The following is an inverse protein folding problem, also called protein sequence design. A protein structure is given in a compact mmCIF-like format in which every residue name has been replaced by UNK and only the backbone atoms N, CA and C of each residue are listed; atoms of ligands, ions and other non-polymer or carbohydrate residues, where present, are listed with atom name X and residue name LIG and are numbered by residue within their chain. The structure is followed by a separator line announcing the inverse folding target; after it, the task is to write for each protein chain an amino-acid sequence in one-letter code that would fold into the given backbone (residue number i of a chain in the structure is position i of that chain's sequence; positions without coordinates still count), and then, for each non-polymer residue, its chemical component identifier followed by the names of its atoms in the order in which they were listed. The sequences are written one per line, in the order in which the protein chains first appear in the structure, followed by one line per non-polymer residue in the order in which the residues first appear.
data_IF_580328343318
#
_entry.id   IF_580328343318
#
_cell.length_a   1.000
_cell.length_b   1.000
_cell.length_c   1.000
_cell.angle_alpha   90.00
_cell.angle_beta   90.00
_cell.angle_gamma   90.00
#
_symmetry.space_group_name_H-M   'P 1'
#
loop_
_entity.id
_entity.type
_entity.pdbx_description
1 polymer ?
#
# COMPACT_ATOMS: atom_id res chain seq x y z
N UNK A 1 11.10 -13.38 16.00
CA UNK A 1 10.20 -13.36 15.51
C UNK A 1 10.10 -14.72 14.28
N UNK A 2 9.04 -15.08 14.38
CA UNK A 2 8.74 -16.53 13.29
C UNK A 2 8.37 -15.53 12.09
N UNK A 3 8.94 -15.57 11.11
CA UNK A 3 8.49 -15.41 9.52
C UNK A 3 7.85 -16.32 9.09
N UNK A 4 7.52 -17.42 9.80
CA UNK A 4 6.24 -18.60 9.22
C UNK A 4 5.14 -17.85 9.41
N UNK A 5 5.12 -17.31 10.73
CA UNK A 5 4.07 -16.70 11.11
C UNK A 5 3.65 -15.41 10.93
N UNK A 6 4.80 -14.64 10.28
CA UNK A 6 4.58 -13.44 9.67
C UNK A 6 4.11 -13.65 8.01
N UNK A 7 4.67 -14.38 7.62
CA UNK A 7 4.03 -14.88 5.96
C UNK A 7 2.65 -14.88 5.63
N UNK A 8 2.21 -14.39 4.82
CA UNK A 8 1.06 -13.72 4.28
C UNK A 8 0.24 -12.79 4.65
N UNK A 9 -0.81 -12.05 4.43
CA UNK A 9 -2.22 -11.00 4.62
C UNK A 9 -2.33 -10.54 5.32
N UNK A 10 -1.80 -9.25 5.70
CA UNK A 10 -2.43 -8.54 7.16
C UNK A 10 -3.06 -7.38 6.89
N UNK A 11 -4.01 -6.96 7.35
CA UNK A 11 -5.42 -6.06 7.07
C UNK A 11 -5.11 -5.03 7.88
N UNK A 12 -4.47 -3.48 7.54
CA UNK A 12 -4.66 -2.52 8.26
C UNK A 12 -5.93 -2.14 9.38
N UNK A 13 -6.05 -1.95 10.59
CA UNK A 13 -7.01 -1.95 11.60
C UNK A 13 -7.00 -0.34 12.13
N UNK A 14 -5.68 0.15 12.46
CA UNK A 14 -5.28 1.56 12.92
C UNK A 14 -3.85 1.62 12.26
N UNK A 15 -3.63 3.12 12.21
CA UNK A 15 -2.38 3.50 12.28
C UNK A 15 -2.61 5.29 12.93
N UNK A 16 -1.59 5.45 13.20
CA UNK A 16 -0.99 6.69 13.58
C UNK A 16 0.34 7.31 12.93
N UNK A 17 0.20 6.40 11.84
CA UNK A 17 1.40 6.60 10.74
C UNK A 17 1.11 7.98 9.39
N UNK A 18 1.67 9.56 9.89
CA UNK A 18 1.25 10.33 8.78
C UNK A 18 1.40 10.26 7.49
N UNK A 19 2.19 9.45 7.30
CA UNK A 19 1.83 9.32 5.90
C UNK A 19 0.44 8.50 5.06
N UNK A 20 -0.07 7.60 6.12
CA UNK A 20 -0.64 7.09 6.08
C UNK A 20 -2.34 7.88 6.22
N UNK A 21 -2.28 8.83 7.35
CA UNK A 21 -3.44 9.32 7.86
C UNK A 21 -3.22 10.45 6.63
N UNK A 22 -2.34 10.99 5.70
CA UNK A 22 -2.63 12.28 4.84
C UNK A 22 -3.55 11.56 3.81
N UNK A 23 -3.34 10.04 3.45
CA UNK A 23 -4.38 9.49 2.31
C UNK A 23 -5.58 9.39 3.03
N UNK A 24 -5.30 8.75 3.90
CA UNK A 24 -6.89 8.55 4.61
C UNK A 24 -7.69 10.15 4.43
N UNK A 25 -6.56 11.59 5.10
CA UNK A 25 -7.62 12.34 5.18
C UNK A 25 -7.84 13.25 3.76
N UNK A 26 -7.04 12.82 2.66
CA UNK A 26 -7.00 12.82 1.33
C UNK A 26 -8.85 12.36 0.98
N UNK A 27 -8.91 11.03 1.26
CA UNK A 27 -10.43 10.73 0.82
C UNK A 27 -11.28 11.14 1.66
N UNK A 28 -11.45 11.56 2.82
CA UNK A 28 -12.59 12.37 3.28
C UNK A 28 -12.42 13.98 3.35
N UNK A 29 -11.50 14.24 2.33
CA UNK A 29 -11.83 15.53 1.81
C UNK A 29 -12.16 15.53 0.48
N UNK A 30 -11.74 14.89 -0.45
CA UNK A 30 -12.64 14.32 -1.86
C UNK A 30 -13.39 13.74 -1.55
N UNK A 31 -14.67 14.21 -2.57
CA UNK A 31 -15.74 13.50 -2.74
C UNK A 31 -15.86 12.23 -3.71
N UNK A 32 -14.68 12.48 -4.54
CA UNK A 32 -14.64 11.75 -5.74
C UNK A 32 -13.97 10.58 -5.39
N UNK A 33 -12.81 10.76 -4.21
CA UNK A 33 -11.76 9.45 -3.84
C UNK A 33 -12.24 8.92 -2.44
N UNK A 34 -12.32 7.48 -2.78
CA UNK A 34 -12.40 6.32 -1.78
C UNK A 34 -11.47 5.61 -1.52
N UNK A 35 -10.87 6.07 -0.28
CA UNK A 35 -9.82 4.38 0.50
C UNK A 35 -10.45 3.25 0.96
N UNK A 36 -10.29 2.22 0.24
CA UNK A 36 -10.51 0.96 0.69
C UNK A 36 -9.64 0.26 2.18
N UNK A 37 -9.76 -1.09 1.50
CA UNK A 37 -8.94 -2.09 2.87
C UNK A 37 -7.55 -1.11 2.56
N UNK A 38 -6.53 -1.53 3.50
CA UNK A 38 -5.15 -1.30 3.68
C UNK A 38 -4.17 -2.89 3.58
N UNK A 39 -3.70 -2.94 2.81
CA UNK A 39 -3.06 -4.15 3.56
C UNK A 39 -1.70 -4.12 3.34
N UNK A 40 -1.00 -4.93 4.50
CA UNK A 40 0.73 -5.61 4.27
C UNK A 40 1.01 -7.12 4.04
N UNK A 41 1.20 -7.40 2.40
CA UNK A 41 1.83 -8.77 2.61
C UNK A 41 3.08 -8.99 3.18
N UNK A 42 3.31 -10.27 3.29
CA UNK A 42 4.54 -10.52 3.74
C UNK A 42 5.07 -11.35 3.14
N UNK A 43 6.08 -11.60 2.06
CA UNK A 43 6.14 -12.81 1.37
C UNK A 43 7.84 -13.22 1.75
N UNK A 44 7.88 -14.30 2.74
CA UNK A 44 8.87 -14.95 3.37
C UNK A 44 9.74 -16.18 2.99
N UNK A 45 8.76 -16.67 1.92
CA UNK A 45 9.46 -17.81 0.84
C UNK A 45 10.40 -18.83 1.48
N UNK A 46 10.29 -18.85 2.78
CA UNK A 46 10.89 -20.27 3.22
C UNK A 46 12.02 -19.32 3.76
N UNK A 47 12.64 -18.48 3.85
CA UNK A 47 14.14 -17.63 4.05
C UNK A 47 14.52 -17.00 5.43
N UNK A 48 14.89 -17.29 5.91
CA UNK A 48 15.48 -17.43 7.42
C UNK A 48 15.61 -15.73 8.24
N UNK A 49 16.07 -15.12 7.02
CA UNK A 49 16.37 -13.71 7.19
C UNK A 49 16.05 -12.76 6.25
N UNK A 50 15.42 -12.50 5.55
CA UNK A 50 14.87 -11.56 5.22
C UNK A 50 13.42 -11.68 3.84
N UNK A 51 12.91 -11.18 3.28
CA UNK A 51 11.70 -11.38 2.93
C UNK A 51 11.21 -10.10 2.01
N UNK A 52 10.05 -10.02 1.72
CA UNK A 52 9.39 -8.78 0.46
C UNK A 52 8.16 -8.91 1.37
N UNK A 53 7.93 -6.99 1.85
CA UNK A 53 6.70 -6.62 2.08
C UNK A 53 6.29 -6.02 0.64
N UNK A 54 5.47 -5.93 0.78
CA UNK A 54 3.99 -5.41 0.03
C UNK A 54 2.86 -4.55 0.54
N UNK A 55 3.03 -2.98 0.52
CA UNK A 55 1.58 -2.45 0.94
C UNK A 55 0.65 -2.24 0.18
N UNK A 56 -0.55 -2.84 0.21
CA UNK A 56 -1.44 -2.61 -0.78
C UNK A 56 -2.33 -1.72 -0.42
N UNK A 57 -3.26 -0.59 -1.23
CA UNK A 57 -3.92 0.22 -1.19
C UNK A 57 -4.94 0.40 -1.92
N UNK A 58 -6.10 -0.07 -1.71
CA UNK A 58 -7.48 -0.75 -2.40
C UNK A 58 -7.90 0.90 -2.34
N UNK A 59 -8.65 1.62 -3.63
CA UNK A 59 -8.91 2.76 -3.51
C UNK A 59 -9.99 2.91 -4.66
N UNK A 60 -10.83 3.76 -4.88
CA UNK A 60 -12.13 4.13 -6.12
C UNK A 60 -12.30 5.33 -5.97
N UNK A 61 -13.02 6.11 -7.39
CA UNK A 61 -13.24 7.01 -7.68
C UNK A 61 -14.99 6.81 -7.87
N UNK A 62 -15.81 7.42 -7.23
CA UNK A 62 -17.37 7.61 -7.50
C UNK A 62 -17.59 7.59 -8.89
N UNK A 63 -18.69 6.61 -9.11
CA UNK A 63 -18.91 6.93 -10.87
C UNK A 63 -18.44 6.52 -12.00
N UNK A 64 -16.59 6.27 -11.42
CA UNK A 64 -15.60 5.93 -12.65
C UNK A 64 -14.96 4.61 -12.29
N UNK A 65 -14.78 4.20 -10.72
CA UNK A 65 -14.09 2.71 -10.78
C UNK A 65 -14.82 2.23 -9.82
N UNK A 66 -14.94 0.57 -9.88
CA UNK A 66 -15.67 -0.45 -8.61
C UNK A 66 -15.78 0.51 -7.16
N UNK A 67 -16.88 0.84 -6.85
CA UNK A 67 -16.50 1.15 -5.02
C UNK A 67 -15.53 -0.20 -4.52
N UNK A 68 -15.07 0.95 -3.73
CA UNK A 68 -13.61 0.13 -2.97
C UNK A 68 -12.57 -0.75 -3.26
N UNK A 69 -12.82 -1.05 -4.75
CA UNK A 69 -11.56 -1.75 -5.14
C UNK A 69 -11.51 -1.42 -6.62
N UNK A 70 -11.49 -0.11 -7.06
CA UNK A 70 -11.94 0.04 -7.89
C UNK A 70 -10.07 0.14 -8.58
N UNK A 71 -8.99 0.23 -7.86
CA UNK A 71 -7.27 0.44 -8.25
C UNK A 71 -6.48 -0.10 -7.09
N UNK A 72 -5.83 -0.89 -7.36
CA UNK A 72 -5.02 -1.10 -6.17
C UNK A 72 -3.13 -0.61 -6.27
N UNK A 73 -3.11 0.44 -5.38
CA UNK A 73 -1.66 0.14 -5.80
C UNK A 73 -0.87 -0.74 -4.63
N UNK A 74 0.63 -0.73 -5.44
CA UNK A 74 1.17 -1.76 -4.91
C UNK A 74 2.78 -0.93 -4.87
N UNK A 75 2.94 -0.93 -3.12
CA UNK A 75 4.54 -0.27 -2.41
C UNK A 75 5.47 -1.94 -2.40
N UNK A 76 6.43 -1.84 -3.16
CA UNK A 76 7.28 -3.07 -2.66
C UNK A 76 8.40 -2.95 -1.63
N UNK A 77 8.66 -3.30 -0.81
CA UNK A 77 9.92 -2.94 -0.32
C UNK A 77 10.71 -4.75 0.17
N UNK A 78 11.93 -4.67 0.02
CA UNK A 78 12.95 -6.08 0.61
C UNK A 78 12.96 -5.47 1.82
N UNK A 79 13.27 -7.02 2.80
CA UNK A 79 13.35 -6.33 4.26
C UNK A 79 14.05 -7.44 4.38
N UNK A 80 15.23 -7.28 5.47
CA UNK A 80 16.09 -8.11 6.10
C UNK A 80 16.07 -7.78 7.67
N UNK A 81 15.88 -9.28 8.42
CA UNK A 81 16.02 -9.07 9.61
C UNK A 81 17.26 -8.73 10.45
N UNK A 82 16.82 -7.51 11.57
CA UNK A 82 18.02 -7.32 11.96
C UNK A 82 17.81 -7.83 13.41
N UNK A 83 16.85 -8.18 14.18
CA UNK A 83 16.69 -8.80 15.13
C UNK A 83 15.66 -9.02 15.74
N UNK A 84 15.77 -9.73 16.80
CA UNK A 84 14.35 -10.56 16.72
C UNK A 84 13.30 -10.20 16.90
N UNK A 85 12.68 -8.66 16.72
CA UNK A 85 11.43 -8.29 16.57
C UNK A 85 11.77 -6.75 15.45
N UNK A 86 13.05 -6.32 15.13
CA UNK A 86 13.66 -5.42 14.04
C UNK A 86 13.58 -5.97 12.48
N UNK A 87 13.25 -5.45 11.89
CA UNK A 87 13.13 -5.67 10.23
C UNK A 87 13.69 -4.00 9.99
N UNK A 88 14.56 -4.27 8.68
CA UNK A 88 14.96 -3.19 7.86
C UNK A 88 14.30 -3.27 6.70
N UNK A 89 13.62 -2.32 5.86
CA UNK A 89 12.92 -2.19 5.05
C UNK A 89 13.40 -1.35 4.14
N UNK A 90 13.77 -1.39 2.58
CA UNK A 90 14.21 -0.64 1.33
C UNK A 90 13.72 -1.09 0.32
N UNK A 91 12.85 0.30 -0.02
CA UNK A 91 12.05 0.35 -0.52
C UNK A 91 12.52 -0.14 -2.19
N UNK A 92 11.96 -0.23 -3.02
CA UNK A 92 12.09 -1.30 -4.57
C UNK A 92 11.19 -0.54 -5.94
N UNK A 93 9.98 -0.55 -5.34
CA UNK A 93 9.22 -0.26 -6.84
C UNK A 93 7.23 0.09 -5.93
N UNK A 94 6.92 0.76 -6.88
CA UNK A 94 5.78 1.46 -7.02
C UNK A 94 4.90 1.05 -7.82
N UNK A 95 4.12 0.52 -8.03
CA UNK A 95 3.43 -0.05 -9.11
C UNK A 95 1.62 -0.29 -8.80
N UNK A 96 0.77 0.10 -10.32
CA UNK A 96 -0.82 0.28 -9.87
C UNK A 96 -0.79 -0.75 -10.80
N UNK A 97 -2.00 -1.69 -10.18
CA UNK A 97 -2.65 -2.76 -10.60
C UNK A 97 -4.45 -2.83 -10.58
N UNK A 98 -4.68 -3.59 -11.23
CA UNK A 98 -6.40 -4.01 -10.49
C UNK A 98 -7.29 -2.77 -10.66
N UNK A 99 -6.77 -1.92 -12.20
CA UNK A 99 -8.08 -1.46 -12.61
C UNK A 99 -9.22 -1.68 -12.84
N UNK A 100 -10.55 -1.59 -12.21
CA UNK A 100 -11.72 -1.43 -12.27
C UNK A 100 -13.04 -0.63 -12.71
N UNK A 101 -13.35 -0.82 -13.59
CA UNK A 101 -14.22 0.72 -13.93
C UNK A 101 -15.54 0.19 -13.54
N UNK A 102 -16.40 1.46 -12.84
CA UNK A 102 -17.73 1.00 -12.42
C UNK A 102 -18.62 0.62 -13.19
N UNK A 103 -19.45 -0.27 -13.10
CA UNK A 103 -20.55 -0.77 -14.11
C UNK A 103 -21.34 -0.11 -14.53
N UNK A 104 -22.13 1.34 -13.91
CA UNK A 104 -22.37 2.43 -15.10
C UNK A 104 -22.48 2.80 -15.58
N UNK A 105 -20.47 3.27 -15.53
CA UNK A 105 -19.77 3.65 -16.67
C UNK A 105 -19.25 2.23 -17.75
N UNK A 106 -19.13 1.48 -17.59
CA UNK A 106 -19.09 0.14 -18.32
C UNK A 106 -20.13 -0.20 -19.02
N UNK A 107 -21.23 -0.03 -18.41
CA UNK A 107 -22.87 0.17 -19.28
C UNK A 107 -22.95 1.32 -20.40
N UNK A 108 -22.36 2.44 -19.73
CA UNK A 108 -22.07 4.04 -20.27
C UNK A 108 -21.11 3.95 -21.81
N UNK A 109 -19.87 3.36 -21.24
CA UNK A 109 -18.70 2.93 -22.57
C UNK A 109 -19.27 2.02 -23.16
N UNK A 110 -20.42 1.34 -23.16
CA UNK A 110 -21.26 0.90 -24.76
C UNK A 110 -20.88 2.02 -25.83
N UNK A 111 -19.86 0.87 -27.41
CA UNK A 111 -18.29 1.67 -28.22
C UNK A 111 -19.02 3.35 -28.29
N UNK A 112 -19.97 4.11 -27.76
CA UNK A 112 -19.92 5.36 -28.35
C UNK A 112 -19.81 6.51 -28.14
N UNK A 113 -19.61 6.95 -26.32
CA UNK A 113 -20.24 8.36 -26.03
C UNK A 113 -19.17 9.29 -25.17
N UNK A 114 -17.89 8.36 -24.40
CA UNK A 114 -16.93 9.30 -23.98
C UNK A 114 -15.63 9.68 -24.37
N UNK A 115 -15.23 10.81 -23.97
CA UNK A 115 -13.84 10.89 -23.99
C UNK A 115 -12.98 10.22 -23.44
N UNK A 116 -12.43 8.94 -23.41
CA UNK A 116 -11.70 8.16 -22.68
C UNK A 116 -10.44 9.42 -21.54
N UNK A 117 -10.20 10.77 -22.79
CA UNK A 117 -8.94 11.57 -22.14
C UNK A 117 -9.05 12.58 -20.50
N UNK A 118 -10.16 12.55 -20.13
CA UNK A 118 -10.53 13.57 -19.03
C UNK A 118 -9.98 12.44 -18.04
N UNK A 119 -10.60 11.63 -17.64
CA UNK A 119 -10.36 10.15 -16.84
C UNK A 119 -9.04 9.99 -16.79
N UNK A 120 -8.52 9.51 -17.65
CA UNK A 120 -7.05 9.35 -17.75
C UNK A 120 -6.19 10.10 -17.01
N UNK A 121 -6.64 11.34 -17.33
CA UNK A 121 -5.49 12.91 -16.64
C UNK A 121 -5.67 12.50 -15.47
N UNK A 122 -7.17 13.10 -14.51
CA UNK A 122 -7.48 12.83 -13.32
C UNK A 122 -6.87 11.63 -12.53
N UNK A 123 -6.71 10.67 -12.61
CA UNK A 123 -5.92 9.46 -12.54
C UNK A 123 -4.78 9.43 -12.39
N UNK A 124 -4.25 9.47 -13.79
CA UNK A 124 -2.57 10.17 -13.66
C UNK A 124 -2.12 11.44 -13.15
N UNK A 125 -2.94 12.60 -12.40
CA UNK A 125 -2.32 13.72 -11.69
C UNK A 125 -2.33 13.07 -10.20
N UNK A 126 -3.04 12.68 -9.91
CA UNK A 126 -3.40 12.04 -8.68
C UNK A 126 -2.27 10.73 -8.19
N UNK A 127 -1.64 9.42 -9.41
CA UNK A 127 -0.48 8.74 -8.99
C UNK A 127 0.79 9.92 -9.17
N UNK A 128 0.68 11.08 -9.74
CA UNK A 128 2.35 11.67 -9.67
C UNK A 128 1.87 12.80 -8.41
N UNK A 129 1.12 13.28 -8.04
CA UNK A 129 0.67 13.73 -6.34
C UNK A 129 1.12 12.41 -5.48
N UNK A 130 0.87 11.53 -5.37
CA UNK A 130 0.71 9.93 -4.62
C UNK A 130 2.34 10.00 -4.49
N UNK A 131 2.77 9.66 -5.79
CA UNK A 131 3.89 9.43 -5.70
C UNK A 131 5.38 10.36 -5.79
N UNK A 132 4.76 11.80 -5.02
CA UNK A 132 5.46 12.45 -5.10
C UNK A 132 5.46 13.08 -3.47
N UNK A 133 4.65 12.62 -2.91
CA UNK A 133 4.30 12.40 -1.62
C UNK A 133 5.44 11.33 -0.76
N UNK A 134 5.28 10.16 -1.04
CA UNK A 134 6.48 8.98 -1.27
C UNK A 134 7.34 9.06 -1.76
N UNK A 135 8.68 9.48 -0.92
CA UNK A 135 10.02 9.77 -1.27
C UNK A 135 10.24 8.61 -2.09
N UNK A 136 9.79 8.34 -3.48
CA UNK A 136 10.75 7.02 -4.26
C UNK A 136 12.09 7.85 -4.75
N UNK A 137 13.33 7.69 -4.25
CA UNK A 137 14.39 7.94 -5.07
C UNK A 137 14.77 9.76 -5.68
N UNK A 138 15.88 10.27 -4.98
CA UNK A 138 16.55 11.23 -5.63
C UNK A 138 17.40 10.42 -7.01
N UNK A 139 16.71 10.49 -8.08
CA UNK A 139 17.81 10.57 -8.98
C UNK A 139 18.98 10.96 -9.40
N UNK A 140 19.45 11.50 -8.34
CA UNK A 140 20.89 12.39 -8.46
C UNK A 140 21.97 11.67 -7.51
N UNK A 141 21.80 9.88 -7.79
CA UNK A 141 23.06 9.65 -6.52
C UNK A 141 23.24 8.35 -6.26
N UNK A 142 23.54 7.27 -6.86
CA UNK A 142 23.35 5.83 -7.22
C UNK A 142 24.00 4.71 -5.76
N UNK A 143 24.62 5.92 -4.75
CA UNK A 143 25.26 5.07 -3.39
C UNK A 143 24.49 5.65 -2.69
N UNK A 144 23.44 6.32 -2.51
CA UNK A 144 22.26 6.47 -1.54
C UNK A 144 21.50 5.13 -1.43
N UNK A 145 21.44 4.37 -0.31
CA UNK A 145 20.61 3.51 0.47
C UNK A 145 18.95 4.27 -0.11
N UNK A 146 17.95 3.64 -0.65
CA UNK A 146 17.08 4.23 -0.50
C UNK A 146 16.80 4.22 1.33
N UNK A 147 15.84 5.50 2.02
CA UNK A 147 16.18 5.77 3.20
C UNK A 147 15.34 4.57 3.39
N UNK A 148 15.71 3.61 4.32
CA UNK A 148 15.16 2.18 4.87
C UNK A 148 14.73 2.55 6.30
N UNK A 149 13.64 1.83 6.34
CA UNK A 149 13.25 2.19 7.95
C UNK A 149 13.37 1.25 8.52
N UNK A 150 13.67 0.99 9.92
CA UNK A 150 13.78 0.20 10.80
C UNK A 150 12.08 0.14 11.68
N UNK A 151 11.75 -0.84 11.42
CA UNK A 151 10.55 -1.60 11.25
C UNK A 151 10.26 -2.41 12.42
N UNK A 152 9.75 -2.12 14.03
CA UNK A 152 9.57 -2.87 14.98
C UNK A 152 8.30 -3.90 14.91
N UNK A 153 8.57 -5.14 14.54
CA UNK A 153 7.59 -6.15 14.71
C UNK A 153 7.04 -6.80 16.20
N UNK A 154 5.73 -6.99 16.65
CA UNK A 154 5.58 -7.66 17.41
C UNK A 154 3.99 -8.50 17.37
N UNK A 155 4.25 -9.51 17.30
CA UNK A 155 2.90 -10.75 17.79
C UNK A 155 2.14 -10.07 19.25
N UNK A 156 0.45 -9.79 18.88
CA UNK A 156 0.11 -9.35 20.16
C UNK A 156 -0.85 -11.30 20.40
N UNK A 157 -1.02 -11.58 19.46
CA UNK A 157 -1.63 -13.21 19.33
C UNK A 157 -1.56 -13.49 17.74
N UNK A 158 -2.03 -14.55 17.38
CA UNK A 158 -1.78 -15.50 16.44
C UNK A 158 -2.27 -14.75 14.79
N UNK A 159 -3.29 -14.02 14.90
CA UNK A 159 -4.12 -12.99 14.20
C UNK A 159 -4.05 -11.59 14.23
N UNK A 160 -2.87 -11.18 15.10
CA UNK A 160 -2.95 -9.51 15.55
C UNK A 160 -1.51 -9.36 15.58
N UNK A 161 -1.05 -8.26 14.92
CA UNK A 161 0.50 -8.06 14.22
C UNK A 161 0.71 -6.48 14.51
N UNK A 162 1.13 -6.16 15.73
CA UNK A 162 1.85 -4.89 15.87
C UNK A 162 2.95 -4.03 15.26
N UNK A 163 2.90 -3.22 14.36
CA UNK A 163 4.09 -2.91 13.55
C UNK A 163 4.36 -1.38 14.38
N UNK A 164 5.48 -1.00 14.34
CA UNK A 164 6.03 0.66 15.05
C UNK A 164 7.39 0.48 13.79
N UNK A 165 6.88 1.99 13.16
CA UNK A 165 8.57 2.64 12.18
C UNK A 165 9.06 3.37 13.15
N UNK A 166 10.52 2.99 13.35
CA UNK A 166 11.37 3.69 14.05
C UNK A 166 11.50 4.99 13.23
N UNK A 167 12.21 6.13 14.73
CA UNK A 167 12.22 7.65 14.37
C UNK A 167 10.96 8.41 13.75
N UNK A 168 9.87 8.09 14.50
CA UNK A 168 8.95 8.30 14.34
C UNK A 168 7.27 8.50 13.47
N UNK A 169 7.64 7.46 12.72
CA UNK A 169 6.66 6.93 11.46
C UNK A 169 5.33 6.36 12.39
N UNK A 170 5.35 6.33 13.64
CA UNK A 170 3.71 5.96 13.52
C UNK A 170 3.72 4.89 14.11
N UNK A 171 2.51 4.11 14.27
CA UNK A 171 2.34 2.46 14.65
C UNK A 171 1.14 1.91 14.07
N UNK A 172 1.10 0.88 14.08
CA UNK A 172 0.15 0.11 13.07
C UNK A 172 -0.08 -1.31 13.43
N UNK A 173 -1.19 -1.39 13.73
CA UNK A 173 -2.06 -2.61 14.10
C UNK A 173 -2.99 -3.45 12.91
N UNK A 174 -2.09 -4.85 12.69
CA UNK A 174 -3.02 -5.43 11.45
C UNK A 174 -3.57 -6.77 12.65
N UNK A 175 -4.43 -7.17 11.73
CA UNK A 175 -5.34 -8.58 11.73
C UNK A 175 -5.15 -8.87 10.39
N UNK A 176 -4.46 -10.89 10.82
CA UNK A 176 -4.88 -11.42 9.74
C UNK A 176 -5.97 -11.73 8.65
N UNK A 177 -5.44 -11.73 7.61
CA UNK A 177 -6.54 -11.48 6.93
C UNK A 177 -6.40 -12.81 5.62
N UNK A 178 -7.36 -12.57 4.53
CA UNK A 178 -7.50 -13.53 3.62
C UNK A 178 -6.56 -13.67 2.69
N UNK A 179 -5.44 -14.61 2.05
CA UNK A 179 -4.29 -14.96 1.18
C UNK A 179 -4.92 -13.10 -0.16
N UNK A 180 -4.10 -12.02 -0.40
CA UNK A 180 -4.90 -11.48 -1.48
C UNK A 180 -3.77 -11.93 -2.88
N UNK A 181 -4.11 -12.12 -4.03
CA UNK A 181 -3.81 -12.80 -5.03
C UNK A 181 -3.25 -10.93 -5.49
N UNK A 182 -1.85 -10.49 -5.84
CA UNK A 182 -1.65 -9.67 -6.37
C UNK A 182 -0.59 -9.63 -7.88
#
# INVERSE_FOLDING_TARGET
MDLDQLDGTWRLQYTSASDVLVLLESAARLPFFQVGQIFQKFECRDQSNRGVVRNVVQWSIPKLLEEQEGATLLVSAKFDVVSMRNIYLQFEEISIQNIKISEELQDLIAPAILPRQFLSLQILQFIRVFKAQIPVRNPGNPSRRSPGGLYYLSYLDHNMLLGRAVGGGGIFVFTRAQPLEL
#
